data_IF_298833020960
#
_entry.id   IF_298833020960
#
_cell.length_a   1.000
_cell.length_b   1.000
_cell.length_c   1.000
_cell.angle_alpha   90.00
_cell.angle_beta   90.00
_cell.angle_gamma   90.00
#
_symmetry.space_group_name_H-M   'P 1'
#
loop_
_entity.id
_entity.type
_entity.pdbx_description
1 polymer ?
#
# COMPACT_ATOMS: atom_id res chain seq x y z
N UNK A 1 3.80 -8.80 1.13
CA UNK A 1 2.71 -8.20 1.62
C UNK A 1 2.82 -6.90 3.04
N UNK A 2 4.15 -7.32 3.50
CA UNK A 2 4.16 -5.82 4.57
C UNK A 2 4.45 -4.69 3.73
N UNK A 3 5.80 -4.44 2.80
CA UNK A 3 5.81 -3.29 2.05
C UNK A 3 4.42 -2.41 1.44
N UNK A 4 3.63 -3.30 0.73
CA UNK A 4 2.80 -2.66 0.37
C UNK A 4 1.39 -2.05 1.24
N UNK A 5 1.32 -2.91 2.49
CA UNK A 5 0.65 -2.47 3.38
C UNK A 5 0.82 -1.22 4.40
N UNK A 6 2.15 -1.27 4.24
CA UNK A 6 3.08 -0.04 4.87
C UNK A 6 3.13 1.19 4.25
N UNK A 7 3.43 0.86 2.93
CA UNK A 7 3.01 2.20 1.70
C UNK A 7 1.73 2.73 1.88
N UNK A 8 0.45 1.53 1.99
CA UNK A 8 -0.95 1.95 1.77
C UNK A 8 -1.15 3.04 2.97
N UNK A 9 -0.72 2.81 4.04
CA UNK A 9 -1.10 3.24 5.62
C UNK A 9 -0.39 4.59 5.39
N UNK A 10 0.86 4.78 4.62
CA UNK A 10 1.93 5.90 4.34
C UNK A 10 0.77 7.03 3.48
N UNK A 11 0.62 6.12 2.18
CA UNK A 11 0.00 7.18 1.07
C UNK A 11 -1.86 7.34 2.00
N UNK A 12 -2.70 6.63 2.41
CA UNK A 12 -3.89 7.05 3.31
C UNK A 12 -3.98 7.91 4.08
N UNK A 13 -3.15 7.95 5.21
CA UNK A 13 -2.80 8.67 6.33
C UNK A 13 -1.38 8.64 6.93
N UNK A 14 -0.73 9.59 6.09
CA UNK A 14 0.35 10.23 6.39
C UNK A 14 0.90 10.52 7.80
N UNK A 15 1.08 9.60 8.93
CA UNK A 15 1.84 9.50 10.19
C UNK A 15 3.06 9.70 10.68
N UNK A 16 3.44 10.92 11.33
CA UNK A 16 4.77 10.97 11.47
C UNK A 16 5.49 9.54 11.99
N UNK A 17 4.95 8.37 12.66
CA UNK A 17 5.35 6.88 13.02
C UNK A 17 5.65 6.11 12.00
N UNK A 18 5.05 6.30 10.58
CA UNK A 18 5.54 5.37 9.91
C UNK A 18 6.48 5.91 9.17
N UNK A 19 7.78 5.19 9.21
CA UNK A 19 9.26 5.14 8.87
C UNK A 19 9.09 4.85 7.30
N UNK A 20 8.61 5.08 6.41
CA UNK A 20 8.62 4.88 5.00
C UNK A 20 8.94 6.31 4.17
N UNK A 21 9.90 6.96 3.34
CA UNK A 21 10.12 7.67 2.69
C UNK A 21 9.34 8.01 1.59
N UNK A 22 8.77 9.47 1.96
CA UNK A 22 8.53 9.76 0.86
C UNK A 22 8.25 9.02 -0.69
N UNK A 23 6.84 9.00 -1.47
CA UNK A 23 7.64 8.73 -2.86
C UNK A 23 8.32 9.83 -3.93
N UNK A 24 8.80 9.01 -4.51
CA UNK A 24 9.83 10.02 -5.60
C UNK A 24 8.28 10.95 -6.90
N UNK A 25 9.07 11.61 -7.23
CA UNK A 25 8.51 12.76 -8.02
C UNK A 25 7.39 12.22 -9.04
N UNK A 26 7.85 10.90 -9.44
CA UNK A 26 6.93 9.99 -10.68
C UNK A 26 5.89 8.87 -9.78
N UNK A 27 5.61 9.34 -8.29
CA UNK A 27 5.05 8.50 -7.24
C UNK A 27 5.17 6.74 -7.25
N UNK A 28 6.28 6.65 -7.03
CA UNK A 28 7.15 5.44 -7.34
C UNK A 28 7.62 5.71 -5.56
N UNK A 29 7.08 4.43 -4.74
CA UNK A 29 7.82 4.27 -3.02
C UNK A 29 8.80 3.17 -3.40
N UNK A 30 9.61 3.70 -2.95
CA UNK A 30 11.10 2.44 -3.07
C UNK A 30 11.60 2.02 -1.65
N UNK A 31 11.36 1.07 -0.76
CA UNK A 31 11.43 0.07 0.31
C UNK A 31 12.54 -0.76 0.03
N UNK A 32 13.61 -1.14 1.34
CA UNK A 32 13.78 -2.34 1.89
C UNK A 32 13.00 -3.27 2.35
N UNK A 33 13.32 -4.71 1.00
CA UNK A 33 12.34 -6.01 2.36
C UNK A 33 13.41 -6.64 3.12
N UNK A 34 12.92 -6.96 4.12
CA UNK A 34 14.25 -7.88 5.31
C UNK A 34 14.85 -8.93 4.66
N UNK A 35 15.21 -9.12 3.33
CA UNK A 35 15.98 -9.97 3.13
C UNK A 35 17.08 -8.72 1.99
N UNK A 36 16.69 -7.66 2.20
CA UNK A 36 17.68 -6.90 1.87
C UNK A 36 17.20 -6.51 0.34
N UNK A 37 16.38 -7.53 -0.12
CA UNK A 37 16.21 -6.49 -1.60
C UNK A 37 15.18 -5.43 -1.77
N UNK A 38 15.85 -4.58 -2.74
CA UNK A 38 14.55 -3.56 -2.75
C UNK A 38 13.33 -3.62 -3.48
N UNK A 39 12.20 -3.15 -3.11
CA UNK A 39 11.01 -3.27 -3.82
C UNK A 39 11.14 -1.51 -4.29
N UNK A 40 10.02 -1.48 -5.82
CA UNK A 40 9.66 -0.33 -5.94
C UNK A 40 8.57 -0.27 -6.02
N UNK A 41 7.40 0.31 -5.28
CA UNK A 41 5.83 0.70 -5.71
C UNK A 41 5.48 1.41 -6.06
N UNK A 42 4.49 1.26 -7.21
CA UNK A 42 3.56 2.18 -7.41
C UNK A 42 2.20 2.15 -7.58
N UNK A 43 1.53 2.67 -6.19
CA UNK A 43 0.25 2.52 -5.49
C UNK A 43 -0.77 3.48 -5.64
N UNK A 44 -2.11 3.24 -5.87
CA UNK A 44 -2.68 3.56 -5.92
C UNK A 44 -4.05 3.74 -4.49
N UNK A 45 -4.48 4.99 -3.87
CA UNK A 45 -5.44 4.21 -3.03
C UNK A 45 -6.31 5.60 -2.40
N UNK A 46 -7.44 5.10 -3.80
CA UNK A 46 -8.37 5.94 -3.82
C UNK A 46 -9.62 5.31 -3.11
N UNK A 47 -10.31 6.40 -2.13
CA UNK A 47 -11.22 6.51 -1.34
C UNK A 47 -12.39 5.74 -2.06
N UNK A 48 -13.05 4.64 -2.13
CA UNK A 48 -14.32 4.48 -2.78
C UNK A 48 -15.57 4.26 -1.89
N UNK A 49 -15.62 3.79 -0.24
CA UNK A 49 -16.76 3.59 0.22
C UNK A 49 -16.38 4.00 1.62
N UNK A 50 -17.67 5.13 2.28
CA UNK A 50 -17.43 5.11 3.97
C UNK A 50 -19.29 4.29 3.87
N UNK A 51 -18.51 3.78 5.14
CA UNK A 51 -20.00 2.69 5.39
C UNK A 51 -19.88 2.53 7.20
N UNK A 52 -20.73 2.48 8.00
CA UNK A 52 -20.78 1.82 9.36
C UNK A 52 -20.45 0.45 9.93
N UNK A 53 -19.77 0.45 10.47
CA UNK A 53 -19.22 -1.32 11.05
C UNK A 53 -19.61 -1.11 12.45
N UNK A 54 -20.65 -1.90 12.69
CA UNK A 54 -21.20 -1.91 14.07
C UNK A 54 -21.38 0.17 14.55
N UNK A 55 -20.54 0.16 15.58
CA UNK A 55 -20.31 1.56 16.09
C UNK A 55 -19.60 2.20 15.51
N UNK A 56 -18.68 2.14 14.70
CA UNK A 56 -17.31 2.65 14.02
C UNK A 56 -18.01 2.99 12.55
N UNK A 57 -17.64 4.26 12.27
CA UNK A 57 -17.82 4.82 11.24
C UNK A 57 -16.33 4.71 10.22
N UNK A 58 -16.22 3.75 9.35
CA UNK A 58 -15.28 3.87 8.25
C UNK A 58 -14.94 3.89 7.05
N UNK A 59 -14.02 4.58 6.46
CA UNK A 59 -13.40 4.68 5.04
C UNK A 59 -12.62 3.66 4.64
N UNK A 60 -13.07 2.81 3.62
CA UNK A 60 -13.00 1.95 2.49
C UNK A 60 -11.92 2.38 1.59
N UNK A 61 -10.75 2.13 1.66
CA UNK A 61 -9.69 2.52 0.37
C UNK A 61 -9.22 1.10 -0.49
N UNK A 62 -9.33 1.09 -1.68
CA UNK A 62 -9.17 0.26 -2.85
C UNK A 62 -7.71 0.66 -2.79
N UNK A 63 -6.49 -0.74 -3.01
CA UNK A 63 -5.43 -0.84 -3.15
C UNK A 63 -5.38 -1.33 -4.42
N UNK A 64 -4.39 -0.55 -5.35
CA UNK A 64 -4.27 -0.62 -6.59
C UNK A 64 -2.84 -0.64 -7.18
N UNK A 65 -2.39 -0.97 -7.26
CA UNK A 65 -0.57 -0.96 -8.12
C UNK A 65 -0.17 -2.14 -8.79
N UNK A 66 1.38 -1.61 -8.97
CA UNK A 66 2.39 -2.40 -9.31
C UNK A 66 3.72 -2.06 -8.50
N UNK A 67 4.00 -3.69 -8.29
CA UNK A 67 5.82 -3.62 -7.62
C UNK A 67 6.65 -4.33 -8.15
N UNK A 68 7.76 -3.92 -8.45
CA UNK A 68 9.13 -4.65 -8.97
C UNK A 68 9.77 -4.66 -8.01
N UNK A 69 10.30 -5.79 -7.63
CA UNK A 69 11.54 -6.42 -6.91
C UNK A 69 12.96 -6.61 -7.40
N UNK A 70 13.67 -6.14 -6.91
CA UNK A 70 15.15 -5.87 -7.55
C UNK A 70 15.43 -7.14 -9.23
N UNK A 71 15.44 -8.10 -9.01
CA UNK A 71 15.52 -8.89 -10.27
C UNK A 71 14.49 -8.74 -11.11
N UNK A 72 14.13 -7.57 -11.57
CA UNK A 72 12.97 -6.99 -12.22
C UNK A 72 11.36 -8.20 -11.89
N UNK A 73 11.38 -8.99 -10.97
CA UNK A 73 10.45 -9.22 -10.91
C UNK A 73 9.12 -8.41 -10.58
N UNK A 74 8.31 -8.41 -11.82
CA UNK A 74 6.94 -7.37 -11.48
C UNK A 74 5.91 -8.28 -10.55
N UNK A 75 5.21 -7.69 -9.97
CA UNK A 75 3.55 -8.18 -9.33
C UNK A 75 2.77 -6.82 -9.67
N UNK A 76 1.78 -7.43 -9.86
CA UNK A 76 0.56 -6.44 -9.90
C UNK A 76 -0.41 -6.53 -7.92
N UNK A 77 -0.84 -4.98 -8.20
CA UNK A 77 -1.48 -5.40 -6.40
C UNK A 77 -2.53 -4.92 -6.35
N UNK A 78 -3.68 -5.52 -5.88
CA UNK A 78 -4.66 -5.39 -5.32
C UNK A 78 -4.81 -5.60 -4.15
N UNK A 79 -6.16 -4.90 -3.70
CA UNK A 79 -6.53 -4.90 -2.07
C UNK A 79 -7.61 -4.00 -1.65
N UNK A 80 -7.78 -3.93 -0.23
CA UNK A 80 -8.40 -2.68 -0.05
C UNK A 80 -7.70 -2.46 1.77
N UNK A 81 -7.66 -0.89 1.67
CA UNK A 81 -7.85 -0.75 3.56
C UNK A 81 -8.91 -0.16 4.27
N UNK A 82 -8.75 -0.98 5.30
CA UNK A 82 -9.74 -0.07 6.10
C UNK A 82 -9.67 0.93 7.56
N UNK A 83 -10.12 2.17 6.98
CA UNK A 83 -9.36 3.06 8.15
C UNK A 83 -10.78 3.46 9.16
N UNK A 84 -10.68 3.38 10.38
CA UNK A 84 -11.57 3.78 11.26
C UNK A 84 -11.31 5.46 11.04
N UNK A 85 -12.57 6.11 10.85
CA UNK A 85 -12.38 7.83 10.79
C UNK A 85 -12.38 8.20 12.35
N UNK A 86 -13.00 7.95 13.19
CA UNK A 86 -12.73 8.53 14.87
C UNK A 86 -11.11 8.42 15.08
N UNK A 87 -10.99 7.17 15.34
CA UNK A 87 -9.36 7.10 15.74
C UNK A 87 -8.63 7.06 14.73
N UNK A 88 -8.88 7.12 13.43
CA UNK A 88 -7.64 7.45 11.94
C UNK A 88 -7.07 5.74 11.83
N UNK A 89 -7.20 4.81 13.02
CA UNK A 89 -6.40 3.54 12.97
C UNK A 89 -7.08 2.80 11.56
N UNK A 90 -5.91 2.29 11.14
CA UNK A 90 -6.33 0.82 10.34
C UNK A 90 -6.50 -0.31 10.68
N UNK A 91 -8.43 -0.63 10.68
CA UNK A 91 -8.50 -1.59 11.15
C UNK A 91 -8.11 -2.98 10.33
N UNK A 92 -7.80 -2.74 9.40
CA UNK A 92 -7.44 -3.63 8.25
C UNK A 92 -7.09 -3.25 7.08
N UNK A 93 -5.91 -4.43 6.38
CA UNK A 93 -5.31 -3.77 5.17
C UNK A 93 -4.69 -5.16 4.89
N UNK A 94 -5.42 -5.49 3.34
CA UNK A 94 -5.46 -6.63 3.11
C UNK A 94 -4.69 -6.39 1.54
N UNK A 95 -3.90 -7.24 0.84
CA UNK A 95 -3.21 -6.67 -0.47
C UNK A 95 -2.68 -8.32 -1.01
N UNK A 96 -3.54 -8.71 -2.55
CA UNK A 96 -2.67 -10.16 -2.81
C UNK A 96 -1.61 -9.05 -3.89
N UNK A 97 -1.09 -10.29 -3.76
CA UNK A 97 0.45 -9.96 -5.66
C UNK A 97 0.05 -10.88 -6.24
N UNK A 98 -0.06 -10.61 -7.22
CA UNK A 98 -0.31 -11.62 -8.39
C UNK A 98 1.02 -11.02 -9.59
N UNK A 99 1.72 -12.64 -9.70
CA UNK A 99 3.25 -12.17 -10.22
C UNK A 99 3.02 -12.11 -11.91
N UNK A 100 3.27 -10.89 -12.55
CA UNK A 100 3.34 -10.79 -14.03
C UNK A 100 4.43 -11.07 -14.94
N UNK A 101 5.68 -11.58 -14.53
CA UNK A 101 6.51 -12.21 -14.84
C UNK A 101 7.68 -10.95 -14.79
N UNK A 102 8.91 -11.46 -15.67
CA UNK A 102 10.09 -10.74 -15.43
C UNK A 102 9.82 -9.51 -15.99
N UNK A 103 10.03 -7.88 -15.52
CA UNK A 103 10.05 -6.74 -16.16
C UNK A 103 11.40 -6.37 -16.96
N UNK A 104 11.05 -5.55 -17.72
CA UNK A 104 12.46 -4.94 -18.53
C UNK A 104 12.42 -3.51 -17.06
N UNK A 105 14.24 -3.06 -16.99
CA UNK A 105 14.03 -2.50 -15.57
C UNK A 105 13.87 -0.94 -15.71
#
# INVERSE_FOLDING_TARGET
>A
MEAVANTARAAISPSASINIPPPSADGIWSQRLRDGREVRLKLSTPCFEQKQRGPCTVLVYALQGNAVVDNGMGYRVTGQAVLDVATRAFLDVECQLERVGSVAP
#
